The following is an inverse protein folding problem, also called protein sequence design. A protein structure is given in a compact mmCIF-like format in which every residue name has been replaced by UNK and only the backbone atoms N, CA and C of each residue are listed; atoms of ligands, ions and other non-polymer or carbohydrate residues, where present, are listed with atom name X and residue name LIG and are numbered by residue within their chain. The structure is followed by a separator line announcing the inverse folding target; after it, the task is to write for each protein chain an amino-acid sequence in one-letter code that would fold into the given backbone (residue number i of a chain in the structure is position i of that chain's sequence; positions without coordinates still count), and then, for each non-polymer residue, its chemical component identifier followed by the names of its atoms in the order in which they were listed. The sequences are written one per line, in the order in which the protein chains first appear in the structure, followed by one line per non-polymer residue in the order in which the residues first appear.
data_IF_098285922978
#
_entry.id   IF_098285922978
#
_cell.length_a   1.000
_cell.length_b   1.000
_cell.length_c   1.000
_cell.angle_alpha   90.00
_cell.angle_beta   90.00
_cell.angle_gamma   90.00
#
_symmetry.space_group_name_H-M   'P 1'
#
loop_
_entity.id
_entity.type
_entity.pdbx_description
1 polymer ?
#
# COMPACT_ATOMS: atom_id res chain seq x y z
N UNK A 1 -36.39 48.88 -11.55
CA UNK A 1 -35.39 47.13 -12.32
C UNK A 1 -34.58 46.88 -11.57
N UNK A 2 -34.06 45.99 -10.24
CA UNK A 2 -33.23 45.35 -9.83
C UNK A 2 -33.04 44.05 -9.89
N UNK A 3 -31.63 44.05 -10.77
CA UNK A 3 -31.02 42.53 -10.99
C UNK A 3 -30.89 42.18 -9.90
N UNK A 4 -31.27 40.64 -9.72
CA UNK A 4 -30.98 39.96 -9.12
C UNK A 4 -30.28 38.58 -10.00
N UNK A 5 -28.73 38.80 -9.17
CA UNK A 5 -28.27 36.78 -9.60
C UNK A 5 -28.22 35.91 -9.31
N UNK A 6 -28.57 35.02 -10.43
CA UNK A 6 -28.90 33.48 -9.78
C UNK A 6 -27.48 33.05 -9.91
N UNK A 7 -27.34 32.17 -8.71
CA UNK A 7 -25.77 31.35 -9.19
C UNK A 7 -25.96 29.87 -9.30
N UNK A 8 -25.58 29.30 -9.86
CA UNK A 8 -25.16 27.68 -10.80
C UNK A 8 -24.42 27.00 -9.99
N UNK A 9 -25.79 26.03 -9.48
CA UNK A 9 -25.90 24.73 -8.77
C UNK A 9 -24.65 24.05 -9.15
N UNK A 10 -23.43 23.93 -7.86
CA UNK A 10 -22.89 22.81 -8.71
C UNK A 10 -23.06 21.36 -8.16
N UNK A 11 -24.11 20.81 -8.62
CA UNK A 11 -24.15 19.16 -8.46
C UNK A 11 -22.42 18.51 -9.13
N UNK A 12 -21.93 18.15 -7.53
CA UNK A 12 -20.76 17.30 -7.56
C UNK A 12 -21.20 15.89 -8.01
N UNK A 13 -21.18 15.49 -9.64
CA UNK A 13 -21.47 14.16 -9.78
C UNK A 13 -21.26 13.16 -9.01
N UNK A 14 -22.39 12.47 -8.39
CA UNK A 14 -21.68 11.20 -7.88
C UNK A 14 -21.16 9.90 -9.06
N UNK A 15 -20.22 9.57 -8.80
CA UNK A 15 -19.73 8.69 -9.71
C UNK A 15 -20.06 7.40 -9.74
N UNK A 16 -20.19 7.12 -10.45
CA UNK A 16 -21.54 5.56 -10.55
C UNK A 16 -20.91 4.38 -10.99
N UNK A 17 -21.59 3.53 -9.47
CA UNK A 17 -20.60 2.25 -9.49
C UNK A 17 -20.28 1.49 -10.71
N UNK A 18 -21.45 1.77 -11.49
CA UNK A 18 -20.85 0.75 -12.44
C UNK A 18 -19.47 1.71 -13.64
N UNK A 19 -19.41 2.52 -13.14
CA UNK A 19 -17.84 3.19 -14.31
C UNK A 19 -16.73 2.38 -12.76
N UNK A 20 -17.12 2.25 -12.15
CA UNK A 20 -15.94 1.89 -11.16
C UNK A 20 -15.69 -0.06 -11.60
N UNK A 21 -17.01 -0.68 -12.11
CA UNK A 21 -16.19 -2.04 -12.67
C UNK A 21 -15.64 -2.20 -13.92
N UNK A 22 -15.12 -1.36 -14.94
CA UNK A 22 -14.80 -1.26 -16.24
C UNK A 22 -13.12 -1.11 -15.68
N UNK A 23 -12.62 -0.43 -14.78
CA UNK A 23 -11.22 -0.40 -14.16
C UNK A 23 -11.36 -1.41 -12.20
N UNK A 24 -10.52 -2.63 -12.70
CA UNK A 24 -10.64 -3.43 -11.93
C UNK A 24 -9.81 -2.92 -11.01
N UNK A 25 -9.75 -1.83 -10.42
CA UNK A 25 -8.74 -1.52 -9.08
C UNK A 25 -10.16 -1.58 -7.71
N UNK A 26 -9.43 -2.14 -7.07
CA UNK A 26 -9.90 -2.11 -5.84
C UNK A 26 -9.68 -1.00 -5.30
N UNK A 27 -10.56 -0.36 -3.97
CA UNK A 27 -10.49 0.53 -3.10
C UNK A 27 -10.10 0.09 -1.84
N UNK A 28 -8.90 0.04 -1.09
CA UNK A 28 -9.20 0.01 0.52
C UNK A 28 -8.47 1.22 0.95
N UNK A 29 -9.50 1.10 1.79
CA UNK A 29 -9.44 2.23 2.82
C UNK A 29 -8.19 1.96 4.10
N UNK A 30 -7.46 2.43 5.27
CA UNK A 30 -6.45 2.08 5.96
C UNK A 30 -7.20 2.97 6.95
N UNK A 31 -6.99 2.76 8.27
CA UNK A 31 -7.25 3.04 9.41
C UNK A 31 -6.34 3.00 10.39
N UNK A 32 -6.07 4.22 10.80
CA UNK A 32 -4.28 4.30 11.91
C UNK A 32 -4.61 4.81 13.19
N UNK A 33 -4.90 3.35 13.96
CA UNK A 33 -5.38 3.30 15.20
C UNK A 33 -4.06 3.50 16.34
N UNK A 34 -3.98 4.56 16.92
CA UNK A 34 -2.40 5.21 18.45
C UNK A 34 -3.40 5.28 19.81
N UNK A 35 -2.09 4.99 20.77
CA UNK A 35 -2.54 5.71 21.68
C UNK A 35 -2.61 7.20 21.69
N UNK A 36 -1.99 8.11 20.62
CA UNK A 36 -1.61 9.46 20.22
C UNK A 36 -2.06 9.64 19.22
N UNK A 37 -3.38 10.86 19.23
CA UNK A 37 -3.76 11.37 18.07
C UNK A 37 -2.75 12.09 17.32
N UNK A 38 -1.82 12.89 17.54
CA UNK A 38 -0.64 13.68 16.94
C UNK A 38 0.12 12.19 16.17
N UNK A 39 0.41 11.43 16.87
CA UNK A 39 1.06 9.98 16.52
C UNK A 39 0.62 9.74 14.92
N UNK A 40 -0.79 9.17 15.40
CA UNK A 40 -2.20 8.31 14.72
C UNK A 40 -2.11 9.65 12.73
N UNK A 41 -1.79 10.75 13.10
CA UNK A 41 -1.77 11.60 11.98
C UNK A 41 -0.56 11.75 11.70
N UNK A 42 0.76 12.45 12.03
CA UNK A 42 1.99 12.02 11.68
C UNK A 42 2.56 10.47 10.38
N UNK A 43 1.66 9.55 11.05
CA UNK A 43 1.70 8.61 10.39
C UNK A 43 1.14 8.21 9.07
N UNK A 44 -0.15 9.07 9.12
CA UNK A 44 -1.00 9.28 8.00
C UNK A 44 -0.31 9.90 6.64
N UNK A 45 0.11 11.04 7.62
CA UNK A 45 0.84 12.06 6.73
C UNK A 45 2.36 11.73 5.91
N UNK A 46 3.11 10.68 6.75
CA UNK A 46 4.35 9.83 6.39
C UNK A 46 3.73 9.31 5.05
N UNK A 47 2.69 8.03 5.43
CA UNK A 47 2.05 7.47 4.25
C UNK A 47 1.96 8.10 3.13
N UNK A 48 1.31 9.14 3.20
CA UNK A 48 0.77 10.01 1.95
C UNK A 48 2.02 10.62 1.00
N UNK A 49 3.22 11.23 2.28
CA UNK A 49 4.67 12.01 1.16
C UNK A 49 5.54 10.82 1.12
N UNK A 50 5.42 9.65 1.29
CA UNK A 50 6.28 8.36 0.77
C UNK A 50 5.58 8.02 -0.24
N UNK A 51 3.78 7.56 0.02
CA UNK A 51 3.10 6.42 -1.12
C UNK A 51 2.46 7.59 -1.81
N UNK A 52 1.06 7.15 -2.29
CA UNK A 52 0.11 7.58 -2.80
C UNK A 52 -0.82 8.62 -2.07
N UNK A 53 -0.59 9.51 -2.42
CA UNK A 53 -1.85 10.67 -1.90
C UNK A 53 -3.69 10.29 -1.72
N UNK A 54 -3.87 9.07 -2.73
CA UNK A 54 -5.03 9.11 -3.19
C UNK A 54 -5.53 7.79 -2.59
N UNK A 55 -5.22 7.51 -1.29
CA UNK A 55 -5.53 6.22 -0.63
C UNK A 55 -6.75 6.56 0.97
N UNK A 56 -7.82 6.58 0.95
CA UNK A 56 -8.27 6.45 1.93
C UNK A 56 -7.99 6.05 3.46
N UNK A 57 -7.59 7.24 3.91
CA UNK A 57 -6.74 7.20 5.45
C UNK A 57 -7.33 7.92 6.45
N UNK A 58 -7.46 7.38 7.35
CA UNK A 58 -8.33 7.91 8.37
C UNK A 58 -7.50 7.56 9.80
N UNK A 59 -7.04 8.45 10.63
CA UNK A 59 -6.46 8.53 12.26
C UNK A 59 -7.08 8.38 13.03
N UNK A 60 -7.27 7.49 13.79
CA UNK A 60 -8.10 7.12 15.25
C UNK A 60 -7.35 7.12 16.61
N UNK A 61 -7.23 8.24 16.99
CA UNK A 61 -5.70 7.92 18.34
C UNK A 61 -6.35 9.11 19.24
N UNK A 62 -5.75 8.79 20.72
CA UNK A 62 -6.04 9.52 22.11
C UNK A 62 -7.67 8.94 22.44
N UNK A 63 -7.80 9.85 23.78
CA UNK A 63 -8.97 9.56 24.23
C UNK A 63 -9.40 10.98 23.96
N UNK A 64 -11.03 11.39 24.37
CA UNK A 64 -11.20 12.96 24.85
C UNK A 64 -11.24 13.26 25.69
N UNK A 65 -9.68 13.25 26.17
CA UNK A 65 -9.38 14.21 27.25
C UNK A 65 -8.07 15.07 27.32
N UNK A 66 -8.42 16.07 27.21
CA UNK A 66 -6.84 17.24 26.70
C UNK A 66 -6.25 16.64 28.40
N UNK A 67 -6.34 16.54 29.43
CA UNK A 67 -5.30 16.61 30.46
C UNK A 67 -4.38 15.18 30.20
N UNK A 68 -5.32 13.92 29.93
CA UNK A 68 -4.50 12.93 29.68
C UNK A 68 -5.00 12.52 28.08
N UNK A 69 -4.65 12.69 27.05
CA UNK A 69 -4.84 12.36 25.39
C UNK A 69 -4.83 11.17 25.39
N UNK A 70 -3.53 10.67 26.25
CA UNK A 70 -3.06 9.40 25.82
C UNK A 70 -3.69 8.18 25.76
N UNK A 71 -4.27 7.65 25.39
CA UNK A 71 -5.51 6.55 25.49
C UNK A 71 -5.78 6.22 23.84
N UNK A 72 -6.90 4.90 24.34
CA UNK A 72 -7.62 4.43 22.73
C UNK A 72 -8.93 4.06 23.50
N UNK A 73 -9.98 4.56 22.39
CA UNK A 73 -11.09 5.34 21.92
C UNK A 73 -11.62 4.18 20.99
N UNK A 74 -12.97 2.98 21.34
CA UNK A 74 -13.25 2.35 20.42
C UNK A 74 -14.57 2.70 19.42
N UNK A 75 -15.06 3.96 20.22
CA UNK A 75 -16.46 4.49 19.13
C UNK A 75 -15.13 5.19 18.63
N UNK A 76 -14.21 5.92 18.87
CA UNK A 76 -13.75 6.94 17.49
C UNK A 76 -12.84 5.79 16.43
N UNK A 77 -12.38 4.41 16.88
CA UNK A 77 -12.23 3.27 15.81
C UNK A 77 -13.17 3.10 14.89
N UNK A 78 -14.25 3.23 15.57
CA UNK A 78 -15.79 2.96 15.04
C UNK A 78 -16.21 3.50 13.90
N UNK A 79 -16.01 5.03 14.00
CA UNK A 79 -16.23 5.82 13.19
C UNK A 79 -15.65 6.30 12.32
N UNK A 80 -13.96 5.66 12.04
CA UNK A 80 -13.11 6.20 11.42
C UNK A 80 -13.38 4.90 10.52
N UNK A 81 -13.68 3.63 10.89
CA UNK A 81 -14.20 2.68 10.04
C UNK A 81 -15.75 2.73 9.13
N UNK A 82 -16.27 3.72 9.80
CA UNK A 82 -17.66 3.84 8.89
C UNK A 82 -17.50 5.10 8.32
N UNK A 83 -16.60 6.08 8.19
CA UNK A 83 -15.70 6.82 7.39
C UNK A 83 -15.56 6.30 6.02
N UNK A 84 -15.30 4.81 5.96
CA UNK A 84 -14.50 4.38 4.86
C UNK A 84 -15.33 3.31 4.38
N UNK A 85 -16.63 3.31 4.75
CA UNK A 85 -17.75 2.23 4.74
C UNK A 85 -17.63 2.26 3.06
N UNK A 86 -17.58 3.17 1.91
CA UNK A 86 -17.65 3.12 0.93
C UNK A 86 -16.18 2.12 0.25
N UNK A 87 -15.15 2.22 0.96
CA UNK A 87 -14.25 1.17 0.35
C UNK A 87 -15.22 -0.41 0.51
N UNK A 88 -14.28 -1.16 -0.71
CA UNK A 88 -14.12 -2.74 -1.06
C UNK A 88 -13.31 -3.41 0.20
N UNK A 89 -12.38 -2.96 0.86
CA UNK A 89 -12.16 -3.01 2.27
C UNK A 89 -11.15 -2.15 2.96
N UNK A 90 -11.45 -2.46 4.32
CA UNK A 90 -10.42 -1.67 5.34
C UNK A 90 -9.17 -2.37 6.18
N UNK A 91 -8.08 -2.01 6.11
CA UNK A 91 -6.68 -2.08 6.70
C UNK A 91 -7.25 -1.52 8.02
N UNK A 92 -7.23 -2.38 8.87
CA UNK A 92 -6.55 -1.50 10.65
C UNK A 92 -5.56 -1.46 10.93
N UNK A 93 -4.73 -1.04 10.72
CA UNK A 93 -2.91 -1.19 11.59
C UNK A 93 -3.01 -0.24 12.86
N UNK A 94 -2.42 -0.76 14.00
CA UNK A 94 -2.54 -0.84 15.48
C UNK A 94 -1.27 -0.64 16.01
N UNK A 95 -1.15 0.57 17.13
CA UNK A 95 0.72 0.71 18.08
C UNK A 95 0.69 -0.75 19.09
N UNK A 96 -0.20 -0.52 19.86
CA UNK A 96 0.14 -1.58 21.12
C UNK A 96 -1.37 -2.34 21.88
N UNK A 97 -1.09 -2.60 22.79
CA UNK A 97 -2.10 -4.09 23.06
C UNK A 97 -3.74 -3.41 23.19
N UNK A 98 -3.74 -1.89 24.20
CA UNK A 98 -5.04 -1.41 24.32
C UNK A 98 -5.94 -1.29 22.83
N UNK A 99 -4.77 -0.65 21.76
CA UNK A 99 -5.21 0.06 20.31
C UNK A 99 -6.11 -1.59 19.67
N UNK A 100 -5.07 -2.57 20.11
CA UNK A 100 -5.66 -3.96 19.55
C UNK A 100 -7.32 -3.93 20.21
N UNK A 101 -7.38 -4.14 21.81
CA UNK A 101 -8.70 -4.38 22.21
C UNK A 101 -9.86 -3.01 22.21
N UNK A 102 -9.89 -2.10 21.70
CA UNK A 102 -10.10 -0.82 21.42
C UNK A 102 -10.70 -1.39 20.06
N UNK A 103 -9.78 -1.39 18.87
CA UNK A 103 -10.20 -2.05 17.75
C UNK A 103 -11.27 -3.10 17.42
N UNK A 104 -10.94 -4.11 17.92
CA UNK A 104 -11.58 -5.53 18.54
C UNK A 104 -13.01 -4.98 19.22
N UNK A 105 -13.10 -4.21 20.24
CA UNK A 105 -14.39 -3.65 20.76
C UNK A 105 -15.29 -2.93 19.95
N UNK A 106 -14.34 -2.19 18.95
CA UNK A 106 -15.23 -1.20 17.46
C UNK A 106 -15.90 -2.28 16.70
N UNK A 107 -14.73 -2.99 16.03
CA UNK A 107 -15.90 -4.59 15.10
C UNK A 107 -16.99 -5.29 16.01
N UNK A 108 -17.18 -5.49 17.10
CA UNK A 108 -18.67 -5.37 17.84
C UNK A 108 -19.55 -5.01 17.20
N UNK A 109 -19.64 -3.46 17.28
CA UNK A 109 -20.20 -2.26 17.06
C UNK A 109 -20.64 -2.02 15.38
N UNK A 110 -19.95 -2.63 14.65
CA UNK A 110 -20.75 -2.31 13.15
C UNK A 110 -21.72 -3.83 12.52
N UNK A 111 -22.18 -2.87 11.77
CA UNK A 111 -22.87 -3.93 11.04
C UNK A 111 -22.42 -4.95 10.31
N UNK A 112 -22.91 -6.17 9.96
CA UNK A 112 -22.31 -7.34 9.84
C UNK A 112 -22.04 -7.18 7.86
N UNK A 113 -22.29 -6.43 7.62
CA UNK A 113 -21.61 -6.27 6.52
C UNK A 113 -20.37 -5.28 6.35
N UNK A 114 -20.54 -3.98 6.68
CA UNK A 114 -19.06 -3.40 7.10
C UNK A 114 -18.08 -3.93 7.74
N UNK A 115 -18.56 -5.34 9.17
CA UNK A 115 -17.62 -6.50 9.51
C UNK A 115 -16.92 -7.04 8.89
N UNK A 116 -17.52 -7.63 7.84
CA UNK A 116 -17.40 -8.74 6.61
C UNK A 116 -15.71 -8.15 6.16
N UNK A 117 -15.78 -6.73 5.49
CA UNK A 117 -14.52 -6.16 4.88
C UNK A 117 -13.61 -5.89 5.78
N UNK A 118 -13.34 -5.73 7.30
CA UNK A 118 -12.50 -5.06 7.84
C UNK A 118 -11.59 -6.29 8.68
N UNK A 119 -10.05 -5.85 8.25
CA UNK A 119 -9.07 -7.05 8.99
C UNK A 119 -8.36 -5.93 9.90
N UNK A 120 -7.57 -6.30 11.22
CA UNK A 120 -7.14 -5.77 12.18
C UNK A 120 -5.74 -6.67 11.38
N UNK A 121 -4.38 -5.90 11.59
CA UNK A 121 -3.52 -6.23 11.49
C UNK A 121 -2.30 -6.27 12.39
N UNK A 122 -1.68 -7.29 12.82
CA UNK A 122 -0.18 -7.00 13.92
C UNK A 122 0.87 -6.71 13.55
N UNK A 123 0.65 -5.72 11.97
CA UNK A 123 2.00 -5.14 11.71
C UNK A 123 2.71 -4.31 12.29
N UNK A 124 4.18 -3.66 12.16
CA UNK A 124 4.37 -2.45 12.54
C UNK A 124 4.15 -1.27 12.55
N UNK A 125 3.52 -0.43 13.45
CA UNK A 125 2.59 0.70 12.79
C UNK A 125 2.69 1.67 11.57
N UNK A 126 4.08 2.06 11.74
CA UNK A 126 5.03 3.04 10.66
C UNK A 126 5.24 2.19 9.36
N UNK A 127 5.61 1.50 9.25
CA UNK A 127 6.00 0.48 8.06
C UNK A 127 5.02 0.16 7.14
N UNK A 128 4.21 -0.76 7.62
CA UNK A 128 3.19 -0.93 7.55
C UNK A 128 2.03 0.08 6.53
N UNK A 129 1.90 0.82 7.36
CA UNK A 129 1.25 2.38 6.65
C UNK A 129 1.90 2.97 5.46
N UNK A 130 2.95 3.04 5.19
CA UNK A 130 3.60 3.33 4.32
C UNK A 130 3.75 2.03 3.12
N UNK A 131 4.05 0.68 3.36
CA UNK A 131 4.10 -0.19 2.54
C UNK A 131 2.43 -0.75 1.98
N UNK A 132 1.50 -0.13 2.69
CA UNK A 132 0.33 -0.66 2.47
C UNK A 132 -0.37 0.44 1.59
N UNK A 133 0.00 1.51 1.88
CA UNK A 133 -0.46 2.71 1.05
C UNK A 133 0.05 2.71 -0.20
N UNK A 134 1.23 2.41 -0.27
CA UNK A 134 1.83 2.11 -1.93
C UNK A 134 0.93 1.12 -2.64
N UNK A 135 0.80 -0.20 -2.17
CA UNK A 135 -0.03 -1.25 -3.01
C UNK A 135 -1.38 -1.42 -3.17
N UNK A 136 -2.02 -0.72 -1.61
CA UNK A 136 -3.51 0.21 -2.14
C UNK A 136 -3.47 1.05 -3.17
N UNK A 137 -3.10 2.25 -3.51
CA UNK A 137 -2.61 2.74 -4.31
C UNK A 137 -2.35 2.47 -5.84
N UNK A 138 -2.49 1.22 -5.99
CA UNK A 138 -1.87 0.35 -7.32
C UNK A 138 -3.13 -0.40 -7.70
N UNK A 139 -4.15 -0.38 -6.76
CA UNK A 139 -5.27 -0.88 -7.07
C UNK A 139 -5.33 -2.87 -6.66
N UNK A 140 -4.54 -2.78 -5.82
CA UNK A 140 -4.47 -4.16 -4.86
C UNK A 140 -5.78 -4.41 -4.29
N UNK A 141 -5.96 -5.56 -3.92
CA UNK A 141 -6.79 -5.99 -2.83
C UNK A 141 -6.92 -5.88 -1.48
N UNK A 142 -8.07 -6.40 -1.01
CA UNK A 142 -7.73 -5.92 0.76
C UNK A 142 -6.71 -7.50 1.16
N UNK A 143 -6.74 -8.29 0.53
CA UNK A 143 -5.80 -9.95 0.94
C UNK A 143 -4.54 -9.20 0.97
N UNK A 144 -3.72 -9.11 -0.83
CA UNK A 144 -3.18 -8.42 -1.10
C UNK A 144 -1.71 -7.20 -0.33
N UNK A 145 -3.14 -6.49 0.66
CA UNK A 145 -2.44 -5.51 1.12
C UNK A 145 -2.18 -5.76 2.69
N UNK A 146 -3.11 -6.64 2.89
CA UNK A 146 -2.91 -7.58 4.29
C UNK A 146 -1.52 -8.18 4.61
N UNK A 147 -1.28 -8.85 3.16
CA UNK A 147 -0.18 -9.58 3.02
C UNK A 147 1.38 -8.93 2.93
N UNK A 148 1.03 -7.44 2.70
CA UNK A 148 1.99 -6.59 2.66
C UNK A 148 2.28 -6.41 3.96
N UNK A 149 1.19 -5.48 4.67
CA UNK A 149 1.34 -5.46 6.06
C UNK A 149 2.16 -6.12 6.69
N UNK A 150 1.92 -7.46 6.42
CA UNK A 150 2.49 -8.75 7.56
C UNK A 150 4.06 -8.75 7.24
N UNK A 151 4.64 -8.13 6.51
CA UNK A 151 6.14 -8.42 6.17
C UNK A 151 6.64 -6.71 6.30
N UNK A 152 5.37 -6.17 6.62
CA UNK A 152 6.56 -4.61 6.83
C UNK A 152 7.81 -4.51 7.38
N UNK A 153 8.25 -5.23 8.59
CA UNK A 153 9.20 -5.65 8.75
C UNK A 153 10.59 -6.42 8.07
N UNK A 154 10.57 -7.23 7.35
CA UNK A 154 11.42 -7.80 7.10
C UNK A 154 11.95 -6.88 6.16
N UNK A 155 12.16 -6.02 5.25
CA UNK A 155 13.41 -4.71 4.75
C UNK A 155 14.22 -4.73 6.25
N UNK A 156 13.67 -4.37 6.87
CA UNK A 156 14.80 -3.47 8.15
C UNK A 156 14.86 -4.62 9.12
N UNK A 157 14.79 -6.18 9.23
CA UNK A 157 15.51 -7.43 9.82
C UNK A 157 16.59 -7.31 8.89
N UNK A 158 16.18 -7.82 6.94
CA UNK A 158 17.11 -8.23 6.24
C UNK A 158 18.34 -7.32 6.68
N UNK A 159 17.88 -5.84 6.61
CA UNK A 159 19.14 -4.91 6.66
C UNK A 159 19.83 -4.65 7.83
N UNK A 160 19.18 -4.88 9.24
CA UNK A 160 19.95 -5.22 10.30
C UNK A 160 20.54 -6.70 10.24
N UNK A 161 20.55 -7.61 9.66
CA UNK A 161 20.78 -8.91 9.63
C UNK A 161 20.04 -10.01 10.41
N UNK A 162 19.19 -9.51 11.07
CA UNK A 162 17.66 -10.29 12.38
C UNK A 162 17.25 -11.61 11.49
N UNK A 163 17.88 -12.07 10.71
CA UNK A 163 16.98 -13.46 9.86
C UNK A 163 17.11 -14.31 10.18
N UNK A 164 16.39 -15.35 10.75
CA UNK A 164 15.86 -16.82 10.41
C UNK A 164 15.20 -16.70 9.26
N UNK A 165 15.62 -17.33 8.75
CA UNK A 165 15.25 -17.42 6.67
C UNK A 165 13.98 -18.26 7.13
N UNK A 166 12.86 -17.19 6.88
CA UNK A 166 11.57 -17.92 6.44
C UNK A 166 11.63 -17.55 4.85
N UNK A 167 12.22 -18.39 4.02
CA UNK A 167 12.07 -18.55 2.53
C UNK A 167 10.88 -18.49 2.52
N UNK A 168 9.92 -17.53 1.96
CA UNK A 168 8.96 -17.78 1.65
C UNK A 168 8.99 -18.27 -0.19
N UNK A 169 9.42 -18.87 -0.32
CA UNK A 169 9.20 -19.79 -1.76
C UNK A 169 7.84 -19.59 -2.34
N UNK A 170 8.09 -18.22 -2.94
CA UNK A 170 6.65 -17.76 -3.81
C UNK A 170 6.78 -19.59 -4.76
N UNK A 171 5.66 -19.85 -4.39
CA UNK A 171 5.74 -21.32 -5.23
C UNK A 171 6.19 -21.34 -6.28
N UNK A 172 7.11 -22.59 -6.78
CA UNK A 172 7.78 -22.59 -8.17
C UNK A 172 6.36 -22.30 -9.50
N UNK A 173 6.72 -21.25 -9.93
CA UNK A 173 6.06 -20.99 -11.16
C UNK A 173 6.19 -21.87 -11.91
N UNK A 174 5.11 -22.87 -12.32
CA UNK A 174 5.09 -23.99 -13.06
C UNK A 174 5.28 -23.23 -14.20
N UNK A 175 5.87 -24.12 -14.96
CA UNK A 175 6.56 -23.88 -16.23
C UNK A 175 5.65 -24.03 -16.94
N UNK A 176 4.39 -23.11 -17.33
CA UNK A 176 3.36 -23.34 -18.30
C UNK A 176 4.44 -22.57 -19.53
N UNK A 177 4.82 -22.84 -20.65
CA UNK A 177 5.61 -22.26 -21.48
C UNK A 177 4.45 -21.02 -22.19
N UNK A 178 3.43 -20.20 -21.24
CA UNK A 178 3.59 -19.10 -21.85
C UNK A 178 4.41 -18.07 -22.35
N UNK A 179 4.19 -17.10 -23.31
CA UNK A 179 5.36 -15.94 -23.51
C UNK A 179 5.61 -14.89 -22.16
N UNK A 180 7.23 -16.09 -21.54
CA UNK A 180 7.97 -15.13 -20.73
C UNK A 180 8.44 -13.68 -21.36
N UNK A 181 8.10 -12.36 -20.85
CA UNK A 181 8.71 -11.46 -21.52
C UNK A 181 9.79 -10.54 -20.26
N UNK A 182 10.97 -10.48 -20.52
CA UNK A 182 11.67 -10.05 -20.09
C UNK A 182 12.24 -8.44 -20.61
N UNK A 183 12.91 -7.75 -19.44
CA UNK A 183 13.23 -6.29 -19.93
C UNK A 183 14.62 -6.37 -18.42
N UNK A 184 15.76 -5.83 -18.90
CA UNK A 184 16.12 -5.56 -18.13
C UNK A 184 16.71 -3.52 -17.67
N UNK A 185 16.40 -3.38 -16.58
CA UNK A 185 16.40 -2.01 -16.38
C UNK A 185 18.04 -1.11 -15.02
N UNK A 186 18.48 -0.37 -15.59
CA UNK A 186 19.67 0.36 -14.74
C UNK A 186 19.17 1.04 -13.74
N UNK A 187 19.60 1.01 -12.47
CA UNK A 187 19.20 1.78 -11.70
C UNK A 187 19.61 2.95 -11.14
N UNK A 188 19.18 3.80 -11.83
CA UNK A 188 19.87 5.02 -11.58
C UNK A 188 19.21 6.48 -10.78
N UNK A 189 18.75 6.37 -9.94
CA UNK A 189 18.49 7.12 -8.12
C UNK A 189 19.57 7.04 -7.53
N UNK A 190 19.99 8.67 -7.42
CA UNK A 190 21.42 8.39 -5.82
C UNK A 190 21.45 7.15 -5.05
N UNK A 191 20.51 6.96 -4.42
CA UNK A 191 20.17 5.97 -2.77
C UNK A 191 19.32 4.43 -3.36
N UNK A 192 19.03 4.49 -4.41
CA UNK A 192 18.85 2.94 -5.09
C UNK A 192 17.06 3.22 -5.16
N UNK A 193 16.33 1.87 -4.94
CA UNK A 193 15.09 1.82 -5.31
C UNK A 193 14.68 1.39 -3.61
N UNK A 194 14.59 3.01 -2.82
CA UNK A 194 14.02 3.16 -1.57
C UNK A 194 13.28 3.79 -1.54
N UNK A 195 12.41 4.27 -0.65
CA UNK A 195 11.36 5.83 -0.35
C UNK A 195 10.46 5.68 -1.74
N UNK A 196 10.67 7.01 -2.41
CA UNK A 196 9.80 7.48 -3.50
C UNK A 196 10.10 6.44 -4.81
N UNK A 197 11.07 6.55 -5.30
CA UNK A 197 11.69 5.50 -6.59
C UNK A 197 10.76 3.72 -6.42
N UNK A 198 11.16 3.54 -5.33
CA UNK A 198 10.55 2.06 -4.97
C UNK A 198 8.98 2.08 -4.99
N UNK A 199 8.36 2.73 -4.45
CA UNK A 199 7.11 3.08 -4.66
C UNK A 199 6.08 3.67 -6.16
N UNK A 200 7.01 3.85 -6.59
CA UNK A 200 6.38 4.35 -7.91
C UNK A 200 6.82 3.26 -8.83
N UNK A 201 7.82 1.96 -8.24
CA UNK A 201 8.17 1.13 -9.12
C UNK A 201 6.91 -0.03 -8.84
N UNK A 202 6.91 0.02 -7.54
CA UNK A 202 5.76 -1.37 -7.08
C UNK A 202 4.77 -0.55 -7.68
N UNK A 203 4.11 0.59 -7.70
CA UNK A 203 2.60 0.81 -8.13
C UNK A 203 2.69 1.17 -9.33
N UNK A 204 4.12 0.93 -10.53
CA UNK A 204 4.37 0.64 -11.78
C UNK A 204 3.75 -1.03 -12.05
N UNK A 205 4.59 -1.43 -11.57
CA UNK A 205 4.29 -3.54 -11.59
C UNK A 205 2.85 -3.46 -11.45
N UNK A 206 2.31 -3.45 -9.83
CA UNK A 206 0.95 -3.38 -9.53
C UNK A 206 0.06 -2.89 -10.30
N UNK A 207 -0.21 -2.14 -11.58
CA UNK A 207 -0.88 -1.70 -12.44
C UNK A 207 -1.05 -2.18 -13.37
N UNK A 208 -0.92 -3.62 -13.52
CA UNK A 208 -1.68 -4.52 -14.66
C UNK A 208 -1.71 -5.68 -14.26
N UNK A 209 -2.60 -6.30 -14.92
CA UNK A 209 -2.86 -7.88 -14.87
C UNK A 209 -1.88 -8.68 -15.28
N UNK A 210 -0.65 -8.74 -14.15
CA UNK A 210 0.43 -9.48 -14.99
C UNK A 210 1.09 -10.10 -13.50
N UNK A 211 1.64 -11.15 -13.48
CA UNK A 211 2.89 -11.30 -12.44
C UNK A 211 4.19 -10.92 -12.72
N UNK A 212 4.55 -9.77 -11.94
CA UNK A 212 5.72 -9.16 -12.40
C UNK A 212 6.95 -9.68 -11.23
N UNK A 213 7.75 -9.98 -11.21
CA UNK A 213 8.82 -10.37 -10.97
C UNK A 213 10.10 -9.44 -11.35
N UNK A 214 10.70 -9.46 -10.25
CA UNK A 214 12.54 -8.47 -9.89
C UNK A 214 13.48 -9.31 -9.71
N UNK A 215 14.55 -9.11 -10.45
CA UNK A 215 15.95 -10.18 -9.69
C UNK A 215 17.02 -8.88 -9.78
N UNK A 216 17.73 -8.48 -8.90
CA UNK A 216 18.66 -7.95 -8.87
C UNK A 216 20.16 -8.61 -9.64
N UNK A 217 20.25 -8.40 -11.03
CA UNK A 217 21.75 -9.24 -11.61
C UNK A 217 22.68 -9.12 -11.07
N UNK A 218 23.39 -7.79 -10.20
CA UNK A 218 24.53 -7.29 -9.95
C UNK A 218 24.71 -8.21 -8.55
N UNK A 219 24.04 -8.60 -7.57
CA UNK A 219 23.83 -8.76 -6.67
C UNK A 219 23.35 -10.34 -6.50
N UNK A 220 22.59 -10.79 -7.30
CA UNK A 220 22.20 -11.86 -7.26
C UNK A 220 20.54 -12.51 -6.31
N UNK A 221 20.52 -11.49 -6.21
CA UNK A 221 19.24 -11.47 -5.05
C UNK A 221 17.91 -11.68 -5.99
N UNK A 222 17.02 -12.20 -5.48
CA UNK A 222 15.39 -12.27 -6.08
C UNK A 222 15.49 -13.80 -6.57
N UNK A 223 14.52 -14.52 -7.46
CA UNK A 223 13.49 -13.23 -8.13
C UNK A 223 12.39 -12.92 -6.47
N UNK A 224 11.61 -11.43 -6.28
CA UNK A 224 11.06 -11.48 -6.17
C UNK A 224 9.56 -10.52 -6.52
N UNK A 225 8.75 -10.66 -5.98
CA UNK A 225 7.49 -10.01 -6.53
C UNK A 225 7.62 -8.39 -6.35
N UNK A 226 7.60 -8.09 -7.66
CA UNK A 226 7.65 -6.45 -8.16
C UNK A 226 6.58 -5.37 -7.24
N UNK A 227 5.34 -6.09 -7.15
CA UNK A 227 4.25 -5.33 -6.67
C UNK A 227 4.36 -5.44 -4.79
N UNK A 228 5.14 -5.83 -4.56
CA UNK A 228 5.40 -5.25 -3.13
C UNK A 228 6.65 -4.78 -2.58
N UNK A 229 6.13 -3.59 -1.96
CA UNK A 229 7.16 -2.81 -1.43
C UNK A 229 8.32 -2.94 -0.43
N UNK A 230 7.82 -4.60 0.27
CA UNK A 230 8.89 -5.36 1.51
C UNK A 230 9.86 -5.77 0.63
N UNK A 231 9.12 -6.40 -0.28
CA UNK A 231 10.25 -7.59 -1.17
C UNK A 231 11.14 -6.50 -2.07
N UNK A 232 10.99 -5.72 -2.96
CA UNK A 232 11.67 -4.71 -3.41
C UNK A 232 12.58 -4.15 -2.77
N UNK A 233 12.39 -3.86 -1.31
CA UNK A 233 13.66 -3.28 -0.33
C UNK A 233 14.32 -4.36 -0.13
N UNK A 234 14.14 -5.43 0.09
CA UNK A 234 14.97 -6.59 0.30
C UNK A 234 16.44 -7.00 -1.20
N UNK A 235 15.73 -6.47 -2.10
CA UNK A 235 17.01 -6.67 -3.39
C UNK A 235 18.27 -5.97 -3.33
N UNK A 236 18.67 -5.05 -2.24
CA UNK A 236 19.44 -4.24 -1.88
C UNK A 236 19.48 -3.36 -3.42
N UNK A 237 18.67 -3.23 -4.21
CA UNK A 237 18.82 -2.25 -5.60
C UNK A 237 19.58 -0.82 -5.39
N UNK A 238 20.79 -0.50 -5.28
CA UNK A 238 21.56 0.31 -5.22
C UNK A 238 21.79 0.93 -6.59
N UNK A 239 22.33 2.09 -6.06
CA UNK A 239 22.79 2.75 -7.84
C UNK A 239 23.80 2.22 -8.51
N UNK A 240 23.48 1.95 -10.00
CA UNK A 240 24.08 1.33 -10.89
C UNK A 240 23.92 -0.32 -11.47
N UNK A 241 23.47 -0.82 -10.05
CA UNK A 241 22.85 -2.18 -10.04
C UNK A 241 22.04 -2.42 -11.54
N UNK A 242 21.82 -3.20 -11.83
CA UNK A 242 20.88 -3.65 -12.77
C UNK A 242 20.18 -5.28 -12.53
N UNK A 243 18.58 -4.47 -12.41
CA UNK A 243 18.20 -5.55 -12.50
C UNK A 243 16.81 -5.97 -13.55
N UNK A 244 16.77 -7.16 -13.60
CA UNK A 244 16.34 -8.11 -14.34
C UNK A 244 14.70 -8.09 -13.88
N UNK A 245 13.69 -7.74 -15.35
CA UNK A 245 12.42 -7.53 -15.00
C UNK A 245 11.57 -8.82 -15.77
N UNK A 246 10.74 -9.73 -15.16
CA UNK A 246 9.88 -10.74 -15.98
C UNK A 246 8.59 -10.56 -15.56
N UNK A 247 7.47 -10.69 -16.77
CA UNK A 247 6.31 -10.73 -16.45
C UNK A 247 5.83 -11.72 -17.16
N UNK A 248 4.44 -12.03 -16.36
CA UNK A 248 3.91 -13.26 -17.17
C UNK A 248 2.35 -12.63 -16.85
N UNK A 249 1.11 -13.17 -17.87
CA UNK A 249 -0.01 -12.80 -17.84
C UNK A 249 -0.67 -11.85 -18.97
N UNK A 250 -1.97 -11.42 -18.66
CA UNK A 250 -2.01 -10.68 -20.40
C UNK A 250 -1.55 -8.97 -20.59
N UNK A 251 -0.77 -8.50 -19.67
CA UNK A 251 -0.94 -7.35 -19.78
C UNK A 251 0.76 -7.66 -19.25
N UNK A 252 1.65 -8.36 -19.30
CA UNK A 252 2.63 -8.56 -19.44
C UNK A 252 3.34 -8.04 -20.06
N UNK A 253 3.58 -7.96 -21.70
CA UNK A 253 4.22 -7.02 -22.25
C UNK A 253 4.11 -5.18 -21.84
N UNK A 254 2.50 -4.60 -21.36
CA UNK A 254 2.10 -3.43 -21.01
C UNK A 254 3.18 -2.74 -19.46
N UNK A 255 3.14 -3.71 -18.74
CA UNK A 255 3.61 -3.92 -17.79
C UNK A 255 5.42 -3.77 -18.11
N UNK A 256 6.18 -4.20 -18.95
CA UNK A 256 7.52 -3.92 -18.74
C UNK A 256 7.17 -2.53 -19.46
N UNK A 257 6.78 -2.52 -20.63
CA UNK A 257 6.99 -1.07 -21.17
C UNK A 257 6.96 0.16 -20.56
N UNK A 258 5.87 0.10 -19.25
CA UNK A 258 6.09 1.33 -18.36
C UNK A 258 6.95 1.10 -17.22
N UNK A 259 7.48 -0.38 -16.83
CA UNK A 259 8.57 -0.32 -15.80
C UNK A 259 9.72 0.51 -17.22
N UNK A 260 10.09 -0.03 -18.27
CA UNK A 260 11.07 0.79 -18.86
C UNK A 260 11.46 2.13 -18.83
N UNK A 261 9.85 2.92 -19.26
CA UNK A 261 9.57 4.41 -19.35
C UNK A 261 9.94 4.83 -17.96
N UNK A 262 9.63 4.13 -16.95
CA UNK A 262 9.78 4.63 -15.29
C UNK A 262 11.33 4.90 -15.47
N UNK A 263 12.35 3.65 -15.89
CA UNK A 263 13.70 3.49 -15.37
C UNK A 263 14.29 4.18 -16.23
N UNK A 264 13.45 4.48 -17.50
CA UNK A 264 14.08 5.77 -18.48
C UNK A 264 13.93 7.06 -17.87
N UNK A 265 12.90 7.79 -17.34
CA UNK A 265 13.00 8.86 -16.78
C UNK A 265 13.42 8.99 -14.92
N UNK A 266 14.07 8.23 -14.65
CA UNK A 266 15.01 7.56 -13.15
C UNK A 266 14.09 8.02 -12.18
N UNK A 267 13.49 6.62 -12.50
CA UNK A 267 12.23 6.57 -11.65
C UNK A 267 11.53 7.61 -10.72
N UNK A 268 11.62 8.84 -11.47
CA UNK A 268 10.64 10.25 -10.55
C UNK A 268 11.08 11.15 -9.97
N UNK A 269 12.75 10.62 -10.00
CA UNK A 269 13.41 11.81 -9.23
C UNK A 269 14.61 12.26 -9.86
N UNK A 270 14.67 11.94 -11.67
CA UNK A 270 14.94 13.08 -12.40
C UNK A 270 14.23 14.43 -12.63
#
# INVERSE_FOLDING_TARGET
HVEEGGHPDLRLGRVNERDRSLAGASVIGIVIVSHSQPLAEAVVELARGMGESSVPMIAAGGVDDPDNPIGTDAMKVMAAIEELSDSDGILVLMDLGSAVLSAETALDFLDKGLRAKVRLSSAPLVEAAVATAAVAGAGADLEAVVAEATRALDAKRAHLGDVEAESDESPPVVDEPGDVHEIEIDVTPEHGLHARPAVRFVKTAGGFDADVQATNLTTGKGPVNAASMVAVATLGAARGHRLRVTATGPDAAAALAALTELAATGFGDG
#
